data_IF_849629228888
#
_entry.id   IF_849629228888
#
_cell.length_a   1.000
_cell.length_b   1.000
_cell.length_c   1.000
_cell.angle_alpha   90.00
_cell.angle_beta   90.00
_cell.angle_gamma   90.00
#
_symmetry.space_group_name_H-M   'P 1'
#
loop_
_entity.id
_entity.type
_entity.pdbx_description
1 polymer ?
#
# COMPACT_ATOMS: atom_id res chain seq x y z
N UNK A 1 5.36 -0.39 15.29
CA UNK A 1 4.11 1.08 14.68
C UNK A 1 5.01 1.23 13.11
N UNK A 2 3.92 0.47 12.48
CA UNK A 2 3.84 0.80 11.07
C UNK A 2 4.38 2.28 10.41
N UNK A 3 5.13 2.87 10.41
CA UNK A 3 5.68 4.50 10.14
C UNK A 3 5.44 4.65 8.52
N UNK A 4 4.33 4.93 8.32
CA UNK A 4 4.34 5.42 6.42
C UNK A 4 5.39 5.88 6.08
N UNK A 5 6.54 6.76 6.23
CA UNK A 5 7.23 6.79 5.95
C UNK A 5 8.67 5.75 5.40
N UNK A 6 8.74 5.39 6.53
CA UNK A 6 9.79 3.57 6.07
C UNK A 6 9.10 3.09 4.96
N UNK A 7 7.83 2.67 4.78
CA UNK A 7 7.34 2.12 3.37
C UNK A 7 7.74 2.83 2.17
N UNK A 8 7.76 3.87 1.83
CA UNK A 8 7.88 4.79 0.89
C UNK A 8 9.45 4.66 0.37
N UNK A 9 10.14 4.62 1.33
CA UNK A 9 12.23 4.36 0.70
C UNK A 9 12.03 2.79 0.44
N UNK A 10 11.17 1.97 1.02
CA UNK A 10 11.39 0.52 0.87
C UNK A 10 10.94 0.85 -0.52
N UNK A 11 9.70 1.12 -0.78
CA UNK A 11 9.28 1.14 -2.06
C UNK A 11 10.23 1.96 -3.39
N UNK A 12 11.20 2.69 -2.66
CA UNK A 12 11.49 3.12 -3.91
C UNK A 12 12.82 2.78 -4.13
N UNK A 13 13.73 1.86 -3.24
CA UNK A 13 14.33 0.40 -3.32
C UNK A 13 13.99 -0.56 -3.99
N UNK A 14 12.85 -1.34 -3.53
CA UNK A 14 12.21 -2.30 -4.55
C UNK A 14 11.90 -1.97 -6.14
N UNK A 15 11.55 -0.31 -6.34
CA UNK A 15 12.18 -0.42 -7.95
C UNK A 15 13.03 0.00 -8.43
N UNK A 16 14.05 0.50 -7.54
CA UNK A 16 15.69 0.52 -7.90
C UNK A 16 16.08 -0.44 -8.39
N UNK A 17 15.41 -1.78 -7.35
CA UNK A 17 16.25 -3.37 -7.51
C UNK A 17 15.17 -4.22 -9.21
N UNK A 18 14.46 -3.16 -9.54
CA UNK A 18 13.54 -3.73 -10.76
C UNK A 18 12.57 -4.72 -10.32
N UNK A 19 12.24 -5.33 -8.80
CA UNK A 19 11.34 -6.02 -8.27
C UNK A 19 10.29 -5.99 -9.10
N UNK A 20 9.68 -7.70 -8.96
CA UNK A 20 8.59 -7.43 -9.94
C UNK A 20 7.42 -6.84 -9.76
N UNK A 21 7.00 -5.93 -11.48
CA UNK A 21 5.85 -4.88 -11.01
C UNK A 21 4.96 -4.88 -10.47
N UNK A 22 4.07 -6.11 -10.33
CA UNK A 22 3.17 -6.58 -9.69
C UNK A 22 3.44 -6.56 -8.33
N UNK A 23 4.64 -6.96 -7.73
CA UNK A 23 4.34 -6.70 -6.37
C UNK A 23 4.70 -5.34 -5.93
N UNK A 24 5.19 -4.44 -6.84
CA UNK A 24 5.88 -2.82 -6.31
C UNK A 24 3.94 -2.33 -6.30
N UNK A 25 3.32 -2.48 -7.22
CA UNK A 25 2.02 -1.85 -7.71
C UNK A 25 1.05 -2.10 -6.90
N UNK A 26 1.40 -3.57 -6.18
CA UNK A 26 0.40 -3.92 -5.31
C UNK A 26 0.83 -3.22 -3.79
N UNK A 27 1.57 -3.43 -3.24
CA UNK A 27 2.28 -2.68 -2.14
C UNK A 27 1.78 -0.81 -2.09
N UNK A 28 2.33 -0.21 -3.08
CA UNK A 28 2.01 0.86 -3.28
C UNK A 28 0.35 1.18 -3.29
N UNK A 29 -0.38 0.27 -4.05
CA UNK A 29 -1.85 0.31 -3.68
C UNK A 29 -2.08 -0.04 -1.98
N UNK A 30 -1.72 -0.66 -1.52
CA UNK A 30 -2.11 -1.21 -0.11
C UNK A 30 -1.17 -0.13 0.67
N UNK A 31 -0.32 0.61 0.13
CA UNK A 31 0.14 1.80 1.37
C UNK A 31 -1.22 2.94 0.96
N UNK A 32 -1.29 3.58 -0.34
CA UNK A 32 -2.62 4.27 -0.70
C UNK A 32 -4.13 3.86 0.36
N UNK A 33 -4.60 2.68 0.46
CA UNK A 33 -6.02 2.47 0.85
C UNK A 33 -5.33 2.09 2.16
N UNK A 34 -4.34 1.88 2.97
CA UNK A 34 -4.34 1.98 3.92
C UNK A 34 -4.02 3.36 5.41
N UNK A 35 -3.75 3.93 4.17
CA UNK A 35 -3.37 5.27 4.74
C UNK A 35 -4.34 6.63 4.19
N UNK A 36 -5.28 6.36 3.56
CA UNK A 36 -5.79 7.13 2.81
C UNK A 36 -5.33 8.05 1.53
N UNK A 37 -4.62 7.26 1.26
CA UNK A 37 -3.85 8.62 -0.09
C UNK A 37 -1.87 8.65 0.32
N UNK A 38 -1.52 8.69 -1.21
CA UNK A 38 -0.34 9.45 -0.92
C UNK A 38 -0.31 10.59 -0.82
N UNK A 39 0.90 11.27 0.26
CA UNK A 39 1.33 12.57 0.12
C UNK A 39 1.61 12.91 -1.72
N UNK A 40 1.06 14.07 -2.09
CA UNK A 40 1.67 14.73 -3.39
C UNK A 40 3.00 14.53 -3.62
N UNK A 41 4.10 14.77 -2.49
CA UNK A 41 5.27 14.83 -2.95
C UNK A 41 5.81 13.23 -3.45
N UNK A 42 5.71 12.50 -2.66
CA UNK A 42 5.70 11.08 -2.46
C UNK A 42 5.26 10.43 -3.74
N UNK A 43 3.88 10.87 -4.00
CA UNK A 43 3.28 9.95 -5.09
C UNK A 43 3.77 10.53 -6.55
N UNK A 44 4.53 11.51 -6.63
CA UNK A 44 5.09 12.18 -7.42
C UNK A 44 6.35 11.58 -7.46
N UNK A 45 7.15 11.69 -7.27
CA UNK A 45 8.33 10.76 -6.61
C UNK A 45 7.87 9.80 -7.47
N UNK A 46 7.51 8.46 -6.56
CA UNK A 46 7.02 7.08 -7.25
C UNK A 46 6.75 6.93 -8.95
N UNK A 47 5.35 7.53 -8.93
CA UNK A 47 5.30 7.89 -10.35
C UNK A 47 6.33 7.75 -11.56
N UNK A 48 7.21 8.56 -10.99
CA UNK A 48 8.35 8.93 -12.12
C UNK A 48 9.46 7.96 -11.84
N UNK A 49 9.89 7.74 -10.63
CA UNK A 49 11.38 6.45 -10.96
C UNK A 49 9.78 5.20 -11.60
N UNK A 50 8.57 5.22 -11.27
CA UNK A 50 8.15 4.46 -11.75
C UNK A 50 8.07 3.52 -13.17
N UNK A 51 7.94 4.89 -14.07
CA UNK A 51 7.92 5.50 -15.77
C UNK A 51 9.46 5.13 -15.88
N UNK A 52 10.14 5.90 -14.89
CA UNK A 52 11.78 5.47 -15.45
C UNK A 52 12.50 4.05 -15.80
N UNK A 53 11.49 3.69 -14.50
CA UNK A 53 12.72 1.78 -14.42
C UNK A 53 11.37 0.86 -15.38
N UNK A 54 9.95 0.88 -15.13
CA UNK A 54 9.20 -0.15 -15.84
C UNK A 54 8.62 0.16 -17.34
N UNK A 55 9.17 1.75 -17.67
CA UNK A 55 8.14 2.45 -19.29
C UNK A 55 7.32 2.93 -18.83
N UNK A 56 6.63 3.77 -20.07
CA UNK A 56 5.85 4.51 -20.24
C UNK A 56 4.49 4.37 -19.99
N UNK A 57 4.04 2.73 -20.25
CA UNK A 57 2.80 2.08 -19.74
C UNK A 57 2.53 2.24 -18.36
N UNK A 58 3.24 2.87 -17.88
CA UNK A 58 3.39 3.32 -16.25
C UNK A 58 2.07 4.15 -16.25
N UNK A 59 1.83 4.85 -17.38
CA UNK A 59 0.86 6.63 -17.15
C UNK A 59 -0.37 5.94 -17.52
N UNK A 60 -0.85 4.88 -18.25
CA UNK A 60 -2.03 4.05 -18.64
C UNK A 60 -2.51 3.29 -17.08
N UNK A 61 -1.54 2.41 -16.51
CA UNK A 61 -1.34 1.26 -15.66
C UNK A 61 -1.78 2.77 -14.05
N UNK A 62 -0.96 3.39 -14.27
CA UNK A 62 -1.43 4.02 -12.47
C UNK A 62 -2.65 4.99 -13.04
N UNK A 63 -3.07 5.58 -13.80
CA UNK A 63 -4.48 6.54 -14.53
C UNK A 63 -5.68 5.33 -14.07
N UNK A 64 -5.68 4.59 -14.42
CA UNK A 64 -6.65 3.09 -14.13
C UNK A 64 -6.68 2.61 -12.65
N UNK A 65 -5.47 2.55 -11.52
CA UNK A 65 -5.50 2.28 -10.70
C UNK A 65 -5.80 3.52 -9.71
N UNK A 66 -5.95 4.77 -9.94
CA UNK A 66 -6.68 5.89 -9.73
C UNK A 66 -8.36 6.20 -9.97
N UNK A 67 -8.36 5.41 -11.48
CA UNK A 67 -9.78 5.39 -11.47
C UNK A 67 -10.80 4.76 -10.93
N UNK A 68 -10.12 3.31 -10.73
CA UNK A 68 -10.86 2.21 -9.39
C UNK A 68 -10.74 2.63 -8.21
N UNK A 69 -10.00 4.07 -7.88
CA UNK A 69 -9.42 4.28 -6.47
C UNK A 69 -8.83 3.09 -5.34
N UNK A 70 -8.01 2.23 -5.96
CA UNK A 70 -7.08 1.52 -5.53
C UNK A 70 -5.48 2.85 -5.25
N UNK A 71 -5.50 3.41 -6.14
CA UNK A 71 -4.75 4.45 -5.44
C UNK A 71 -5.04 6.03 -5.40
N UNK A 72 -4.46 6.79 -4.63
CA UNK A 72 -4.81 8.44 -4.56
C UNK A 72 -3.58 8.96 -4.42
N UNK A 73 -3.49 10.15 -4.91
CA UNK A 73 -3.07 11.11 -4.80
C UNK A 73 -3.52 12.43 -3.60
N UNK A 74 -2.84 12.28 -2.79
CA UNK A 74 -3.40 13.30 -1.25
C UNK A 74 -2.59 15.17 -1.54
N UNK A 75 -3.81 15.76 -2.31
CA UNK A 75 -3.27 17.10 -2.52
C UNK A 75 -3.74 17.98 -0.65
N UNK A 76 -3.10 18.60 -0.53
CA UNK A 76 -2.88 19.61 0.30
C UNK A 76 -4.21 20.33 -0.01
N UNK A 77 -4.67 20.90 -0.97
CA UNK A 77 -5.30 21.60 -1.36
C UNK A 77 -7.02 21.60 -1.25
N UNK A 78 -6.76 20.54 -1.41
CA UNK A 78 -8.64 19.85 -1.71
C UNK A 78 -8.74 19.10 -0.71
N UNK A 79 -9.28 19.07 0.80
CA UNK A 79 -9.59 18.03 1.64
C UNK A 79 -11.19 17.54 1.10
N UNK A 80 -10.38 16.54 0.35
CA UNK A 80 -11.08 15.13 0.44
C UNK A 80 -10.71 14.27 1.54
N UNK A 81 -11.69 13.59 1.92
CA UNK A 81 -11.82 12.99 3.46
C UNK A 81 -10.22 12.31 3.79
N UNK A 82 -9.28 12.29 4.27
CA UNK A 82 -7.82 12.23 4.27
C UNK A 82 -7.94 10.92 4.87
N UNK A 83 -9.20 10.87 6.03
CA UNK A 83 -9.13 9.31 7.08
C UNK A 83 -9.49 8.12 6.04
N UNK A 84 -8.28 7.26 5.79
CA UNK A 84 -8.39 6.22 5.67
C UNK A 84 -9.57 5.29 5.93
N UNK A 85 -10.64 5.06 5.70
CA UNK A 85 -11.44 3.93 5.90
C UNK A 85 -10.91 2.46 6.74
N UNK A 86 -9.63 2.39 6.14
CA UNK A 86 -9.56 0.95 7.01
C UNK A 86 -8.86 1.56 8.23
N UNK A 87 -8.23 2.80 8.66
CA UNK A 87 -8.05 3.13 10.17
C UNK A 87 -9.20 3.27 11.12
N UNK A 88 -10.27 3.65 10.71
CA UNK A 88 -11.78 3.72 11.36
C UNK A 88 -12.18 2.06 11.24
N UNK A 89 -11.70 1.35 10.29
CA UNK A 89 -13.01 -0.49 10.28
C UNK A 89 -11.58 -0.93 11.27
N UNK A 90 -10.33 -0.47 11.25
CA UNK A 90 -8.90 -1.52 11.94
C UNK A 90 -9.43 -1.38 13.66
N UNK A 91 -9.98 -0.20 13.88
CA UNK A 91 -9.64 -0.44 15.53
C UNK A 91 -11.52 -0.58 15.67
N UNK A 92 -12.41 -0.19 14.81
CA UNK A 92 -13.89 -1.30 15.40
C UNK A 92 -13.52 -2.39 15.13
N UNK A 93 -13.32 -3.25 14.35
CA UNK A 93 -13.33 -4.69 14.04
C UNK A 93 -12.65 -5.78 13.91
N UNK A 94 -10.98 -4.95 14.86
CA UNK A 94 -10.17 -5.58 15.44
C UNK A 94 -9.46 -6.16 14.29
N UNK A 95 -8.96 -5.50 13.41
CA UNK A 95 -8.41 -6.37 11.75
C UNK A 95 -7.19 -6.91 12.13
N UNK A 96 -6.35 -6.18 12.70
CA UNK A 96 -4.76 -6.67 12.88
C UNK A 96 -4.71 -6.84 14.56
N UNK A 97 -4.34 -8.37 14.58
CA UNK A 97 -4.07 -9.07 15.99
C UNK A 97 -2.77 -9.74 15.28
N UNK A 98 -1.90 -9.20 16.46
CA UNK A 98 -0.44 -9.86 16.43
C UNK A 98 -0.23 -11.49 16.93
N UNK A 99 -1.45 -10.95 18.38
CA UNK A 99 -0.79 -12.41 18.95
C UNK A 99 -2.50 -13.48 18.56
N UNK A 100 -1.98 -13.90 17.47
CA UNK A 100 -3.22 -14.63 17.16
C UNK A 100 -1.84 -16.51 16.93
N UNK A 101 -2.47 -17.17 17.91
CA UNK A 101 -1.51 -18.60 17.62
C UNK A 101 -2.18 -19.63 16.64
N UNK A 102 -1.39 -19.79 15.97
CA UNK A 102 -1.27 -20.70 14.49
C UNK A 102 -1.48 -22.14 14.59
N UNK A 103 -1.54 -22.42 15.50
CA UNK A 103 -1.82 -23.94 16.07
C UNK A 103 -2.85 -24.19 16.60
N UNK A 104 -3.35 -23.89 17.06
CA UNK A 104 -4.93 -23.70 17.87
C UNK A 104 -5.54 -22.29 17.66
N UNK A 105 -6.04 -21.55 16.40
CA UNK A 105 -6.37 -20.40 15.91
C UNK A 105 -7.98 -20.03 16.81
N UNK A 106 -7.56 -19.23 16.97
CA UNK A 106 -9.27 -18.58 17.93
C UNK A 106 -9.86 -17.52 17.62
N UNK A 107 -9.03 -16.68 16.28
CA UNK A 107 -9.57 -15.80 15.66
C UNK A 107 -9.18 -15.25 14.09
N UNK A 108 -10.18 -15.36 13.17
CA UNK A 108 -9.81 -15.60 11.50
C UNK A 108 -8.48 -14.95 11.17
N UNK A 109 -7.94 -13.97 11.89
CA UNK A 109 -6.21 -13.06 11.36
C UNK A 109 -5.29 -14.44 11.60
N UNK A 110 -5.89 -15.32 12.24
CA UNK A 110 -4.22 -16.66 11.26
C UNK A 110 -4.00 -16.55 10.26
N UNK A 111 -5.34 -16.66 9.36
CA UNK A 111 -5.18 -16.71 7.89
C UNK A 111 -4.04 -15.86 7.23
N UNK A 112 -3.93 -14.76 7.38
CA UNK A 112 -3.44 -13.62 7.19
C UNK A 112 -1.68 -13.75 7.36
N UNK A 113 -1.21 -14.42 8.98
CA UNK A 113 -0.02 -14.74 9.43
C UNK A 113 0.61 -15.74 9.18
N UNK A 114 -0.58 -16.79 8.53
CA UNK A 114 0.18 -18.33 7.53
C UNK A 114 0.70 -18.15 6.40
N UNK A 115 -0.55 -16.90 5.56
CA UNK A 115 -0.01 -16.35 4.30
C UNK A 115 1.06 -15.79 4.39
N UNK A 116 1.90 -14.77 5.21
CA UNK A 116 3.27 -14.10 4.84
C UNK A 116 3.60 -15.09 5.02
N UNK A 117 4.15 -16.08 6.04
CA UNK A 117 4.99 -17.24 6.61
C UNK A 117 4.85 -17.92 4.81
N UNK A 118 4.38 -18.45 4.24
CA UNK A 118 3.97 -19.26 3.14
C UNK A 118 4.78 -18.50 1.70
N UNK A 119 5.21 -17.28 1.91
CA UNK A 119 5.59 -16.88 0.91
C UNK A 119 7.03 -15.82 0.83
N UNK A 120 7.84 -16.20 1.98
CA UNK A 120 9.35 -16.41 2.01
C UNK A 120 10.13 -17.80 2.42
#
# INVERSE_FOLDING_TARGET
>A
MLEGQSLLEELEELIGCQEPLLKVLRLLCLQSLTTGGIKAKSFDLLRRELIQTYGFEMLLILGNLEKVGLLRRQDSLFPVATSSAFLTVRKSLRLINDNVNVLNPKDIAYVVVIVMFTHV
#
